data_IF_682445606386
#
_entry.id   IF_682445606386
#
_cell.length_a   1.000
_cell.length_b   1.000
_cell.length_c   1.000
_cell.angle_alpha   90.00
_cell.angle_beta   90.00
_cell.angle_gamma   90.00
#
_symmetry.space_group_name_H-M   'P 1'
#
loop_
_entity.id
_entity.type
_entity.pdbx_description
1 polymer ?
#
# COMPACT_ATOMS: atom_id res chain seq x y z
N UNK A 1 -26.53 -21.18 -53.66
CA UNK A 1 -25.44 -21.47 -52.88
C UNK A 1 -25.10 -19.85 -52.78
N UNK A 2 -25.15 -19.58 -51.57
CA UNK A 2 -24.68 -18.25 -51.14
C UNK A 2 -23.48 -18.46 -50.52
N UNK A 3 -22.46 -17.69 -50.45
CA UNK A 3 -21.47 -17.68 -49.83
C UNK A 3 -21.78 -17.42 -48.42
N UNK A 4 -20.97 -18.03 -47.50
CA UNK A 4 -21.34 -17.44 -45.96
C UNK A 4 -20.00 -16.36 -45.98
N UNK A 5 -20.38 -15.46 -45.30
CA UNK A 5 -19.35 -14.34 -44.98
C UNK A 5 -19.07 -14.98 -43.29
N UNK A 6 -17.80 -14.95 -43.60
CA UNK A 6 -17.10 -15.34 -42.28
C UNK A 6 -16.92 -14.23 -41.69
N UNK A 7 -17.75 -13.90 -40.19
CA UNK A 7 -17.79 -13.42 -39.39
C UNK A 7 -16.53 -12.72 -38.63
N UNK A 8 -15.32 -12.13 -39.00
CA UNK A 8 -14.41 -11.65 -38.91
C UNK A 8 -14.72 -11.30 -37.48
N UNK A 9 -14.86 -12.01 -36.27
CA UNK A 9 -14.37 -11.70 -34.70
C UNK A 9 -13.27 -10.60 -34.74
N UNK A 10 -13.24 -9.12 -34.59
CA UNK A 10 -12.93 -8.24 -34.42
C UNK A 10 -12.37 -8.06 -32.78
N UNK A 11 -11.13 -9.21 -32.52
CA UNK A 11 -10.58 -9.16 -31.82
C UNK A 11 -9.08 -7.91 -31.56
N UNK A 12 -10.38 -7.32 -31.14
CA UNK A 12 -9.27 -5.43 -31.23
C UNK A 12 -8.41 -6.16 -29.46
N UNK A 13 -7.38 -5.81 -30.04
CA UNK A 13 -5.74 -6.12 -29.17
C UNK A 13 -6.10 -5.22 -27.93
N UNK A 14 -6.39 -5.49 -26.72
CA UNK A 14 -6.87 -4.30 -25.39
C UNK A 14 -5.42 -3.45 -25.57
N UNK A 15 -5.91 -2.29 -25.54
CA UNK A 15 -4.51 -0.75 -25.60
C UNK A 15 -3.59 -1.14 -24.40
N UNK A 16 -2.52 -0.72 -24.88
CA UNK A 16 -1.51 -0.83 -23.92
C UNK A 16 -0.99 -0.07 -22.79
N UNK A 17 -1.84 0.75 -23.13
CA UNK A 17 -2.09 1.75 -21.40
C UNK A 17 -3.08 0.73 -20.37
N UNK A 18 -4.15 -0.19 -21.08
CA UNK A 18 -4.80 -1.16 -20.32
C UNK A 18 -4.40 -2.40 -19.79
N UNK A 19 -3.31 -2.85 -20.36
CA UNK A 19 -2.44 -3.65 -20.21
C UNK A 19 -1.62 -2.96 -18.99
N UNK A 20 -1.01 -2.11 -19.62
CA UNK A 20 -0.15 -1.45 -18.25
C UNK A 20 -0.93 -1.63 -16.92
N UNK A 21 -1.97 -0.88 -16.77
CA UNK A 21 -2.55 -0.66 -16.04
C UNK A 21 -2.93 -1.82 -15.41
N UNK A 22 -2.70 -3.08 -15.84
CA UNK A 22 -3.65 -4.23 -15.31
C UNK A 22 -2.39 -5.09 -14.23
N UNK A 23 -0.84 -4.65 -15.21
CA UNK A 23 0.49 -4.81 -14.53
C UNK A 23 1.06 -4.27 -13.41
N UNK A 24 0.46 -3.25 -13.02
CA UNK A 24 0.50 -1.93 -11.89
C UNK A 24 0.13 -2.67 -10.96
N UNK A 25 -0.88 -3.56 -10.63
CA UNK A 25 -1.49 -3.53 -9.50
C UNK A 25 -2.30 -2.69 -8.69
N UNK A 26 -3.19 -2.74 -9.54
CA UNK A 26 -4.21 -1.19 -9.24
C UNK A 26 -5.59 -1.04 -7.88
N UNK A 27 -4.88 -2.10 -7.16
CA UNK A 27 -5.64 -2.39 -6.20
C UNK A 27 -4.81 -1.69 -4.70
N UNK A 28 -4.03 -2.25 -4.45
CA UNK A 28 -2.79 -1.49 -3.71
C UNK A 28 -2.09 -0.03 -3.98
N UNK A 29 -2.20 0.35 -5.63
CA UNK A 29 -1.90 1.16 -6.16
C UNK A 29 -2.98 2.65 -5.62
N UNK A 30 -4.57 1.84 -5.52
CA UNK A 30 -5.93 2.94 -5.05
C UNK A 30 -5.44 3.37 -3.54
N UNK A 31 -5.33 2.12 -3.25
CA UNK A 31 -5.14 1.94 -1.43
C UNK A 31 -4.23 3.39 -1.25
N UNK A 32 -2.92 2.92 -1.49
CA UNK A 32 -1.88 3.67 -0.89
C UNK A 32 -1.77 5.09 -1.56
N UNK A 33 -2.57 5.62 -2.26
CA UNK A 33 -2.90 6.74 -2.72
C UNK A 33 -3.52 7.74 -2.14
N UNK A 34 -4.52 6.78 -1.99
CA UNK A 34 -6.07 7.77 -1.46
C UNK A 34 -5.31 7.46 -0.01
N UNK A 35 -4.76 6.32 1.17
CA UNK A 35 -4.66 6.73 2.38
C UNK A 35 -3.86 7.86 2.09
N UNK A 36 -2.76 8.52 1.64
CA UNK A 36 -1.68 9.35 0.93
C UNK A 36 -2.52 10.81 1.31
N UNK A 37 -3.23 11.02 0.38
CA UNK A 37 -4.29 11.64 0.54
C UNK A 37 -5.26 12.17 1.32
N UNK A 38 -5.63 11.23 2.14
CA UNK A 38 -6.16 11.35 3.26
C UNK A 38 -5.66 12.18 4.83
N UNK A 39 -3.99 11.48 4.44
CA UNK A 39 -3.36 12.36 5.75
C UNK A 39 -3.20 13.49 5.47
N UNK A 40 -2.87 13.71 4.15
CA UNK A 40 -2.24 14.98 3.51
C UNK A 40 -3.52 15.87 3.52
N UNK A 41 -4.71 15.52 3.04
CA UNK A 41 -5.97 16.55 3.86
C UNK A 41 -6.31 16.25 4.91
N UNK A 42 -6.24 15.56 5.90
CA UNK A 42 -6.34 15.54 7.41
C UNK A 42 -5.67 16.82 7.92
N UNK A 43 -4.34 16.90 7.73
CA UNK A 43 -3.16 18.15 8.38
C UNK A 43 -4.02 19.34 7.78
N UNK A 44 -4.64 19.41 6.81
CA UNK A 44 -4.94 20.82 6.13
C UNK A 44 -3.72 21.29 5.19
N UNK A 45 -3.46 20.38 4.62
CA UNK A 45 -2.82 21.12 3.07
C UNK A 45 -3.99 21.35 2.02
N UNK A 46 -3.57 22.54 1.37
CA UNK A 46 -4.26 22.90 -0.08
C UNK A 46 -4.44 21.68 -1.02
N UNK A 47 -5.36 22.10 -1.61
CA UNK A 47 -6.28 20.69 -2.52
C UNK A 47 -4.57 20.48 -3.57
N UNK A 48 -3.86 21.73 -4.02
CA UNK A 48 -3.11 21.23 -4.70
C UNK A 48 -2.19 20.22 -4.60
N UNK A 49 -1.48 20.68 -3.39
CA UNK A 49 -0.74 19.57 -2.82
C UNK A 49 -0.74 18.45 -2.01
N UNK A 50 -2.29 18.19 -1.52
CA UNK A 50 -2.89 17.04 -1.63
C UNK A 50 -2.72 16.11 -2.87
N UNK A 51 -3.29 17.22 -4.06
CA UNK A 51 -3.47 16.47 -5.68
C UNK A 51 -1.75 15.93 -5.93
N UNK A 52 -0.87 16.92 -5.80
CA UNK A 52 0.67 16.68 -6.00
C UNK A 52 1.34 15.22 -4.74
N UNK A 53 1.58 15.28 -3.61
CA UNK A 53 1.22 13.73 -2.76
C UNK A 53 0.26 13.02 -3.54
N UNK A 54 -0.54 12.93 -3.72
CA UNK A 54 -1.22 11.92 -4.42
C UNK A 54 -0.77 11.11 -5.99
N UNK A 55 0.01 12.44 -7.11
CA UNK A 55 0.52 12.16 -8.22
C UNK A 55 1.75 11.53 -7.74
N UNK A 56 2.70 12.16 -6.70
CA UNK A 56 3.23 11.75 -6.61
C UNK A 56 3.48 9.94 -6.34
N UNK A 57 2.56 9.52 -4.96
CA UNK A 57 2.03 8.22 -4.94
C UNK A 57 1.94 7.11 -5.73
N UNK A 58 1.09 7.85 -6.48
CA UNK A 58 0.63 6.80 -8.08
C UNK A 58 1.80 6.40 -9.00
N UNK A 59 2.37 7.48 -8.28
CA UNK A 59 3.95 7.20 -9.64
C UNK A 59 4.87 6.46 -9.24
N UNK A 60 5.06 6.17 -7.58
CA UNK A 60 6.19 5.30 -7.02
C UNK A 60 5.11 3.90 -6.81
N UNK A 61 3.79 4.08 -6.63
CA UNK A 61 2.60 2.74 -7.17
C UNK A 61 2.95 2.11 -7.94
N UNK A 62 2.35 3.21 -8.97
CA UNK A 62 2.86 1.90 -10.34
C UNK A 62 4.54 1.84 -10.98
N UNK A 63 5.67 2.28 -10.41
CA UNK A 63 6.70 1.76 -10.55
C UNK A 63 6.63 0.29 -9.90
N UNK A 64 6.55 0.39 -8.85
CA UNK A 64 6.79 -0.41 -7.59
C UNK A 64 5.72 -1.92 -8.51
N UNK A 65 4.42 -1.63 -8.91
CA UNK A 65 3.78 -3.01 -9.02
C UNK A 65 4.04 -3.13 -11.25
N UNK A 66 4.48 -2.23 -11.99
CA UNK A 66 5.23 -2.54 -13.43
C UNK A 66 6.80 -3.12 -13.05
N UNK A 67 7.40 -2.90 -11.90
CA UNK A 67 8.64 -3.67 -11.54
C UNK A 67 8.71 -5.02 -10.92
N UNK A 68 7.73 -5.53 -10.11
CA UNK A 68 6.74 -6.56 -9.57
C UNK A 68 7.18 -7.52 -11.10
N UNK A 69 5.94 -7.02 -11.93
CA UNK A 69 5.18 -7.87 -12.77
C UNK A 69 6.58 -8.06 -13.62
N UNK A 70 7.67 -7.52 -14.48
CA UNK A 70 8.44 -7.22 -15.24
C UNK A 70 9.48 -8.48 -14.37
N UNK A 71 10.06 -8.19 -12.85
CA UNK A 71 11.00 -8.80 -12.44
C UNK A 71 10.96 -10.46 -12.12
N UNK A 72 9.00 -10.62 -11.89
CA UNK A 72 8.44 -12.12 -12.11
C UNK A 72 7.88 -12.79 -13.59
N UNK A 73 8.42 -12.30 -14.61
CA UNK A 73 7.58 -12.46 -15.82
C UNK A 73 8.22 -14.08 -16.20
N UNK A 74 9.30 -14.44 -15.70
CA UNK A 74 9.52 -15.76 -16.05
C UNK A 74 9.38 -17.08 -15.00
N UNK A 75 9.29 -16.51 -13.75
CA UNK A 75 8.62 -17.09 -12.97
C UNK A 75 6.68 -17.58 -12.83
N UNK A 76 6.42 -15.90 -13.34
CA UNK A 76 5.15 -16.24 -13.10
C UNK A 76 4.03 -17.17 -14.62
N UNK A 77 5.27 -17.22 -15.84
CA UNK A 77 4.84 -17.54 -16.61
C UNK A 77 5.11 -19.45 -16.48
N UNK A 78 6.01 -19.50 -15.80
CA UNK A 78 6.37 -20.99 -15.26
C UNK A 78 5.26 -21.64 -14.60
N UNK A 79 5.02 -20.87 -13.54
CA UNK A 79 3.62 -21.34 -12.85
C UNK A 79 2.01 -21.12 -13.93
N UNK A 80 1.91 -20.60 -14.76
CA UNK A 80 0.83 -20.25 -15.67
C UNK A 80 -0.31 -19.35 -14.81
N UNK A 81 0.42 -18.54 -15.03
CA UNK A 81 -0.22 -16.78 -13.84
C UNK A 81 -1.46 -16.51 -14.85
N UNK A 82 -2.45 -16.97 -14.87
CA UNK A 82 -3.57 -16.46 -16.15
C UNK A 82 -4.04 -14.65 -15.86
N UNK A 83 -3.79 -14.16 -13.96
CA UNK A 83 -4.19 -12.81 -14.09
C UNK A 83 -3.39 -12.05 -14.38
N UNK A 84 -1.56 -12.24 -14.69
CA UNK A 84 -0.64 -11.13 -15.30
C UNK A 84 -0.92 -11.39 -16.94
N UNK A 85 -1.17 -9.81 -17.15
CA UNK A 85 -0.84 -9.45 -18.78
C UNK A 85 0.80 -10.13 -19.27
N UNK A 86 1.82 -10.14 -18.79
CA UNK A 86 2.74 -10.12 -19.12
C UNK A 86 3.46 -11.47 -18.88
N UNK A 87 2.42 -12.26 -17.82
CA UNK A 87 2.84 -14.02 -18.07
C UNK A 87 2.07 -15.10 -19.43
N UNK A 88 0.92 -13.82 -19.63
CA UNK A 88 0.16 -14.33 -20.64
C UNK A 88 0.27 -14.01 -21.97
N UNK A 89 2.02 -13.10 -22.26
CA UNK A 89 2.95 -12.69 -23.23
C UNK A 89 1.47 -11.84 -24.07
N UNK A 90 0.51 -11.44 -23.48
CA UNK A 90 -0.06 -9.69 -24.17
C UNK A 90 0.39 -8.56 -23.92
N UNK A 91 1.49 -8.45 -23.08
CA UNK A 91 2.64 -7.50 -23.32
C UNK A 91 4.07 -7.70 -23.16
N UNK A 92 4.68 -7.40 -24.33
CA UNK A 92 6.46 -7.50 -24.12
C UNK A 92 7.26 -6.95 -22.46
N UNK A 93 7.45 -7.83 -22.15
CA UNK A 93 8.39 -7.89 -20.74
C UNK A 93 9.19 -6.17 -21.09
N UNK A 94 9.64 -6.07 -22.21
CA UNK A 94 10.34 -4.44 -21.99
C UNK A 94 9.64 -3.53 -22.30
N UNK A 95 8.47 -3.50 -22.62
CA UNK A 95 7.46 -2.54 -22.73
C UNK A 95 7.18 -2.28 -21.01
N UNK A 96 7.01 -2.99 -20.38
CA UNK A 96 6.60 -3.24 -18.64
C UNK A 96 7.67 -2.60 -18.20
N UNK A 97 9.39 -3.24 -18.30
CA UNK A 97 10.35 -2.40 -17.69
C UNK A 97 10.49 -1.37 -17.87
N UNK A 98 10.22 -0.80 -19.32
CA UNK A 98 11.02 0.84 -19.35
C UNK A 98 9.69 1.32 -18.67
N UNK A 99 8.19 1.31 -18.86
CA UNK A 99 7.47 1.97 -17.93
C UNK A 99 7.38 1.94 -16.12
N UNK A 100 7.80 0.91 -15.87
CA UNK A 100 8.52 0.61 -14.27
C UNK A 100 9.11 2.18 -14.26
N UNK A 101 10.37 2.18 -14.92
CA UNK A 101 11.57 2.79 -14.72
C UNK A 101 11.04 4.35 -15.46
N UNK A 102 10.16 4.81 -15.95
CA UNK A 102 9.70 5.87 -16.71
C UNK A 102 8.51 6.45 -15.13
N UNK A 103 7.25 5.42 -14.65
CA UNK A 103 7.02 5.60 -13.97
C UNK A 103 7.91 6.04 -12.55
N UNK A 104 8.90 5.35 -12.02
CA UNK A 104 9.65 5.91 -10.80
C UNK A 104 10.79 6.87 -10.98
N UNK A 105 11.21 7.35 -12.58
CA UNK A 105 11.68 8.79 -12.42
C UNK A 105 10.54 9.91 -12.53
N UNK A 106 9.26 9.85 -12.85
CA UNK A 106 8.20 10.68 -12.98
C UNK A 106 7.42 10.83 -11.14
N UNK A 107 7.94 9.72 -10.48
CA UNK A 107 8.08 9.63 -8.83
C UNK A 107 8.92 10.57 -7.94
N UNK A 108 10.12 10.05 -8.90
CA UNK A 108 11.29 11.19 -8.67
C UNK A 108 11.10 12.84 -8.28
N UNK A 109 10.89 12.98 -9.35
CA UNK A 109 10.59 14.09 -10.11
C UNK A 109 9.23 14.97 -9.39
N UNK A 110 8.19 14.30 -8.99
CA UNK A 110 6.89 14.74 -8.85
C UNK A 110 7.17 14.72 -6.81
N UNK A 111 8.31 13.58 -6.57
CA UNK A 111 8.44 13.96 -5.06
C UNK A 111 9.77 14.87 -4.69
N UNK A 112 10.56 15.36 -5.65
CA UNK A 112 11.15 16.49 -5.46
C UNK A 112 10.38 18.13 -5.32
N UNK A 113 9.62 18.14 -5.82
CA UNK A 113 8.72 19.00 -5.74
C UNK A 113 7.81 19.16 -3.85
N UNK A 114 7.61 18.31 -3.74
CA UNK A 114 7.25 18.12 -2.35
C UNK A 114 7.88 18.59 -1.39
N UNK A 115 8.78 19.07 -1.76
CA UNK A 115 10.02 19.38 -0.61
C UNK A 115 10.73 18.27 -0.03
N UNK A 116 12.12 18.57 0.71
CA UNK A 116 13.13 17.60 0.75
C UNK A 116 12.65 16.85 1.53
N UNK A 117 12.72 16.57 2.56
CA UNK A 117 11.81 15.72 3.87
C UNK A 117 10.79 14.84 2.96
N UNK A 118 10.12 15.14 2.25
CA UNK A 118 8.93 14.32 1.95
C UNK A 118 9.17 13.55 0.40
N UNK A 119 10.07 14.19 -0.28
CA UNK A 119 10.97 13.61 -1.49
C UNK A 119 11.66 12.22 -0.85
N UNK A 120 12.70 12.58 -0.08
CA UNK A 120 13.39 11.63 0.42
C UNK A 120 12.38 10.75 1.00
N UNK A 121 11.47 10.72 1.59
CA UNK A 121 10.60 10.23 2.43
C UNK A 121 9.95 8.96 1.23
N UNK A 122 9.68 9.57 0.31
CA UNK A 122 9.27 9.24 -1.13
C UNK A 122 9.77 8.00 -1.70
N UNK A 123 11.28 8.91 -1.84
CA UNK A 123 11.77 7.81 -2.49
C UNK A 123 12.94 6.66 -2.08
N UNK A 124 12.92 6.80 -0.37
CA UNK A 124 12.83 5.72 0.27
C UNK A 124 11.79 4.51 0.34
N UNK A 125 10.02 4.95 0.43
CA UNK A 125 9.36 4.16 0.25
C UNK A 125 9.59 3.57 -1.09
N UNK A 126 10.07 4.29 -2.16
CA UNK A 126 9.58 3.54 -3.84
C UNK A 126 10.79 2.12 -3.92
N UNK A 127 11.88 3.00 -3.08
CA UNK A 127 13.30 2.03 -2.89
C UNK A 127 12.86 0.43 -2.11
N UNK A 128 12.32 1.01 -1.44
CA UNK A 128 11.64 -0.14 -0.02
C UNK A 128 11.19 -1.04 -1.25
N UNK A 129 9.72 -0.58 -1.67
CA UNK A 129 8.90 -1.35 -2.89
C UNK A 129 9.69 -1.92 -3.91
N UNK A 130 10.89 -1.71 -4.55
CA UNK A 130 11.76 -2.05 -5.47
C UNK A 130 12.33 -3.19 -5.27
N UNK A 131 13.32 -3.00 -3.70
CA UNK A 131 13.84 -3.93 -2.65
C UNK A 131 13.37 -5.39 -2.58
N UNK A 132 11.86 -5.49 -1.98
CA UNK A 132 11.24 -6.41 -2.12
C UNK A 132 11.40 -7.22 -3.08
N UNK A 133 10.72 -6.55 -4.46
CA UNK A 133 10.69 -7.22 -5.26
C UNK A 133 11.90 -8.28 -6.22
N UNK A 134 13.04 -7.27 -5.95
CA UNK A 134 14.31 -7.57 -6.50
C UNK A 134 15.06 -9.18 -5.83
N UNK A 135 14.33 -9.30 -4.04
CA UNK A 135 14.94 -10.27 -4.07
C UNK A 135 14.27 -10.20 -1.63
N UNK A 136 14.18 -9.10 -1.58
CA UNK A 136 13.51 -9.68 -0.45
C UNK A 136 12.51 -10.21 -0.01
N UNK A 137 11.99 -10.50 -1.10
CA UNK A 137 10.41 -11.35 -0.78
C UNK A 137 10.72 -12.23 -0.59
N UNK A 138 11.78 -12.97 -1.03
CA UNK A 138 12.30 -14.52 -0.54
C UNK A 138 13.22 -14.78 0.98
N UNK A 139 13.41 -14.10 1.70
CA UNK A 139 14.33 -13.97 2.89
C UNK A 139 13.30 -13.29 4.03
N UNK A 140 13.46 -13.65 4.81
CA UNK A 140 12.62 -13.27 6.51
C UNK A 140 12.77 -11.99 6.61
N UNK A 141 13.97 -11.12 5.89
CA UNK A 141 13.70 -9.73 5.87
C UNK A 141 12.48 -9.11 5.02
N UNK A 142 11.31 -9.74 4.48
CA UNK A 142 10.53 -9.26 3.33
C UNK A 142 9.78 -8.58 4.28
N UNK A 143 9.15 -8.57 5.75
CA UNK A 143 8.22 -7.89 6.33
C UNK A 143 9.11 -6.02 6.09
N UNK A 144 10.54 -6.32 6.01
CA UNK A 144 11.43 -4.71 6.50
C UNK A 144 10.58 -3.93 5.25
N UNK A 145 10.91 -4.18 4.28
CA UNK A 145 10.38 -2.95 3.36
C UNK A 145 8.91 -2.51 3.47
N UNK A 146 8.00 -3.37 3.83
CA UNK A 146 6.41 -2.79 3.91
C UNK A 146 6.42 -2.23 5.08
N UNK A 147 6.70 -2.21 6.15
CA UNK A 147 7.58 -1.56 7.62
C UNK A 147 8.02 -0.52 7.39
N UNK A 148 9.09 -0.06 6.43
CA UNK A 148 9.76 0.88 6.16
C UNK A 148 8.55 2.10 5.26
N UNK A 149 8.14 1.55 4.19
CA UNK A 149 7.48 2.14 3.31
C UNK A 149 5.58 2.72 3.91
N UNK A 150 5.36 1.54 4.35
CA UNK A 150 3.73 2.33 5.35
C UNK A 150 4.45 3.03 6.70
N UNK A 151 5.93 2.91 7.39
CA UNK A 151 6.26 3.92 7.96
C UNK A 151 6.23 5.19 7.67
N UNK A 152 6.69 5.50 6.38
CA UNK A 152 7.34 6.87 5.95
C UNK A 152 5.89 7.27 4.86
N UNK A 153 4.84 6.72 4.67
CA UNK A 153 3.80 7.25 4.15
C UNK A 153 3.51 8.55 5.12
N UNK A 154 3.25 8.32 6.10
CA UNK A 154 2.80 9.79 7.01
C UNK A 154 3.84 10.49 6.78
N UNK A 155 5.17 10.64 6.86
CA UNK A 155 6.12 11.25 6.37
C UNK A 155 6.09 12.09 5.41
N UNK A 156 5.46 11.40 4.12
CA UNK A 156 5.52 11.77 2.99
C UNK A 156 4.38 12.85 2.92
N UNK A 157 3.11 12.18 3.61
CA UNK A 157 2.32 13.27 3.57
C UNK A 157 1.93 14.20 3.99
N UNK A 158 2.78 14.16 5.52
CA UNK A 158 2.72 15.45 6.59
C UNK A 158 3.60 16.61 6.03
N UNK A 159 4.77 15.96 5.85
CA UNK A 159 5.92 16.85 5.72
C UNK A 159 6.40 17.73 4.08
N UNK A 160 5.18 17.19 3.66
CA UNK A 160 4.54 18.09 2.00
C UNK A 160 4.66 19.12 2.65
N UNK A 161 5.45 20.47 1.83
CA UNK A 161 5.42 21.94 2.12
C UNK A 161 5.10 22.75 0.46
N UNK A 162 5.81 22.20 -0.58
CA UNK A 162 6.00 22.81 -1.72
C UNK A 162 6.77 23.81 -1.95
N UNK A 163 7.72 23.61 -0.67
CA UNK A 163 8.75 24.73 -0.92
C UNK A 163 9.19 24.47 -2.16
N UNK A 164 10.02 23.39 -3.13
CA UNK A 164 10.92 23.47 -4.20
C UNK A 164 10.20 24.05 -5.04
N UNK A 165 8.50 24.47 -5.19
CA UNK A 165 8.00 25.56 -6.38
C UNK A 165 7.48 26.76 -5.84
N UNK A 166 8.42 27.08 -4.71
CA UNK A 166 8.41 28.39 -4.14
C UNK A 166 6.69 28.90 -3.23
N UNK A 167 5.66 27.91 -3.43
CA UNK A 167 4.25 27.68 -2.97
C UNK A 167 4.79 27.62 -1.29
N UNK A 168 5.99 27.00 -0.28
CA UNK A 168 6.01 27.22 0.89
C UNK A 168 5.34 28.50 1.36
N UNK A 169 4.60 28.69 2.20
CA UNK A 169 4.05 29.23 3.17
C UNK A 169 4.88 29.68 4.66
N UNK A 170 6.12 30.44 5.00
CA UNK A 170 7.01 30.55 5.44
C UNK A 170 7.26 29.64 7.04
N UNK A 171 6.75 28.66 6.43
CA UNK A 171 6.36 27.72 8.34
C UNK A 171 7.37 26.37 8.27
N UNK A 172 8.18 26.15 9.57
CA UNK A 172 9.32 25.03 9.20
C UNK A 172 8.69 23.92 8.50
N UNK A 173 9.05 22.96 8.37
CA UNK A 173 9.02 21.69 8.13
C UNK A 173 8.25 20.87 8.93
N UNK A 174 6.51 20.97 8.90
CA UNK A 174 5.79 19.68 9.56
C UNK A 174 6.57 17.94 9.63
N UNK A 175 6.78 17.95 10.83
CA UNK A 175 6.59 16.31 11.17
C UNK A 175 5.74 15.74 11.52
N UNK A 176 5.21 14.11 11.53
CA UNK A 176 4.38 13.77 11.95
C UNK A 176 4.68 13.13 13.15
N UNK A 177 3.54 13.23 13.80
CA UNK A 177 3.49 12.63 15.43
C UNK A 177 4.03 11.28 15.00
N UNK A 178 4.76 10.66 16.30
CA UNK A 178 5.47 9.66 16.72
C UNK A 178 5.04 8.72 16.27
N UNK A 179 3.61 8.30 16.70
CA UNK A 179 2.75 7.89 16.83
C UNK A 179 1.93 7.48 15.06
N UNK A 180 1.98 7.94 14.32
CA UNK A 180 1.37 7.93 12.96
C UNK A 180 2.48 6.91 12.65
N UNK A 181 3.28 7.28 12.56
CA UNK A 181 5.30 6.85 11.99
C UNK A 181 4.70 5.66 12.59
N UNK A 182 4.31 4.63 13.63
CA UNK A 182 4.52 3.54 14.18
C UNK A 182 2.99 3.12 13.81
N UNK A 183 2.25 3.67 13.75
CA UNK A 183 1.03 3.33 13.13
C UNK A 183 1.65 2.90 12.02
N UNK A 184 1.72 3.56 10.93
CA UNK A 184 2.22 2.90 9.73
C UNK A 184 2.98 2.01 9.72
N UNK A 185 4.19 1.61 10.01
CA UNK A 185 4.68 0.95 10.41
C UNK A 185 4.31 -0.69 10.38
N UNK A 186 3.37 -0.42 12.00
CA UNK A 186 2.86 -1.79 12.01
C UNK A 186 1.75 -2.08 11.17
N UNK A 187 0.84 -0.86 10.31
CA UNK A 187 0.09 -1.85 9.43
C UNK A 187 1.13 -2.35 8.11
N UNK A 188 1.90 -1.87 7.83
CA UNK A 188 2.77 -2.91 6.93
C UNK A 188 3.24 -3.87 7.31
N UNK A 189 3.22 -4.35 8.08
CA UNK A 189 3.17 -5.51 9.24
C UNK A 189 1.90 -6.54 8.67
N UNK A 190 1.17 -5.79 8.72
CA UNK A 190 -1.05 -6.63 8.69
C UNK A 190 -0.71 -6.27 6.69
N UNK A 191 -0.86 -6.06 6.62
CA UNK A 191 -0.77 -5.30 4.92
C UNK A 191 0.24 -6.72 4.01
N UNK A 192 1.53 -6.58 4.45
CA UNK A 192 2.82 -7.72 4.16
C UNK A 192 2.30 -9.40 4.37
N UNK A 193 1.65 -9.70 5.43
CA UNK A 193 0.97 -10.99 5.95
C UNK A 193 -0.34 -11.22 4.86
N UNK A 194 -1.21 -10.31 5.28
CA UNK A 194 -2.20 -10.55 4.20
C UNK A 194 -2.17 -10.53 2.57
N UNK A 195 -0.95 -10.27 2.36
CA UNK A 195 -1.10 -10.08 0.64
C UNK A 195 -0.27 -11.56 -0.29
N UNK A 196 0.47 -11.92 1.07
CA UNK A 196 1.34 -13.47 1.12
C UNK A 196 -0.14 -14.35 1.58
N UNK A 197 -0.77 -14.39 2.01
CA UNK A 197 -1.85 -15.36 2.52
C UNK A 197 -2.39 -16.27 1.58
N UNK A 198 -3.03 -15.43 0.04
CA UNK A 198 -3.43 -16.25 -0.84
C UNK A 198 -2.66 -16.93 -1.85
N UNK A 199 -1.54 -16.82 -1.78
CA UNK A 199 -0.11 -17.43 -2.81
C UNK A 199 0.78 -17.68 -1.72
N UNK A 200 0.57 -18.42 -0.25
CA UNK A 200 1.37 -18.76 0.38
C UNK A 200 2.06 -20.46 -0.27
N UNK A 201 1.08 -21.02 -0.98
CA UNK A 201 1.36 -22.05 -1.25
C UNK A 201 2.12 -22.05 -3.01
N UNK A 202 1.44 -21.64 -3.69
CA UNK A 202 2.32 -21.28 -4.91
C UNK A 202 3.52 -20.90 -4.86
N UNK A 203 3.49 -20.00 -3.64
CA UNK A 203 4.68 -18.86 -3.65
C UNK A 203 5.94 -20.10 -3.08
N UNK A 204 5.57 -20.83 -2.18
CA UNK A 204 6.57 -21.88 -1.24
C UNK A 204 6.70 -22.99 -2.45
N UNK A 205 6.38 -23.64 -3.59
CA UNK A 205 6.49 -24.11 -4.81
C UNK A 205 7.41 -23.23 -5.75
N UNK A 206 7.54 -22.24 -6.00
CA UNK A 206 8.44 -21.14 -6.56
C UNK A 206 9.94 -20.54 -5.92
N UNK A 207 10.11 -21.56 -4.44
CA UNK A 207 11.33 -21.22 -3.91
C UNK A 207 11.17 -19.33 -2.89
N UNK A 208 9.84 -19.09 -2.97
CA UNK A 208 9.61 -17.98 -2.12
C UNK A 208 9.24 -17.86 -0.76
N UNK A 209 10.78 -17.31 0.21
CA UNK A 209 10.33 -18.22 1.53
C UNK A 209 10.38 -16.78 2.13
N UNK A 210 9.83 -15.97 1.94
CA UNK A 210 9.52 -14.71 3.06
C UNK A 210 8.82 -14.70 4.53
N UNK A 211 8.81 -14.07 5.12
CA UNK A 211 8.64 -14.05 6.74
C UNK A 211 7.06 -14.52 6.60
N UNK A 212 6.14 -14.24 5.90
CA UNK A 212 4.78 -14.73 6.30
C UNK A 212 4.83 -16.29 5.99
N UNK A 213 5.35 -17.19 5.07
CA UNK A 213 6.22 -18.19 4.60
C UNK A 213 6.06 -19.32 5.88
N UNK A 214 7.28 -18.24 6.37
CA UNK A 214 8.26 -19.19 7.55
C UNK A 214 6.81 -19.25 8.63
N UNK A 215 5.94 -18.23 9.04
CA UNK A 215 5.05 -18.52 10.28
C UNK A 215 3.89 -19.88 9.45
N UNK A 216 3.97 -19.82 8.19
CA UNK A 216 2.72 -20.35 7.38
C UNK A 216 1.39 -19.58 8.20
N UNK A 217 0.08 -19.91 7.54
CA UNK A 217 -0.93 -19.73 7.40
C UNK A 217 -1.85 -19.16 8.70
N UNK A 218 -1.74 -20.05 9.92
CA UNK A 218 -2.04 -19.81 10.86
C UNK A 218 -1.49 -18.55 11.71
N UNK A 219 0.21 -18.58 11.93
CA UNK A 219 1.04 -17.49 12.02
C UNK A 219 0.97 -16.32 11.21
N UNK A 220 1.20 -15.97 10.11
CA UNK A 220 1.10 -14.91 9.27
C UNK A 220 -0.68 -14.20 9.49
N UNK A 221 -2.13 -15.42 9.53
CA UNK A 221 -3.41 -14.52 9.17
C UNK A 221 -2.83 -14.27 11.49
N UNK A 222 -2.47 -14.84 12.12
CA UNK A 222 -2.96 -13.87 13.35
C UNK A 222 -2.19 -12.73 13.42
N UNK A 223 -1.01 -13.02 13.31
CA UNK A 223 0.56 -11.40 12.86
C UNK A 223 -0.51 -10.45 12.15
N UNK A 224 -1.21 -10.81 11.27
CA UNK A 224 -1.90 -9.70 10.15
C UNK A 224 -2.80 -9.18 11.13
N UNK A 225 -3.83 -9.73 12.24
CA UNK A 225 -4.82 -9.04 12.75
C UNK A 225 -4.19 -8.38 14.11
N UNK A 226 -3.66 -9.24 14.68
CA UNK A 226 -1.97 -8.67 15.92
C UNK A 226 -1.89 -7.20 15.73
N UNK A 227 -1.05 -7.24 14.20
CA UNK A 227 -0.51 -5.68 13.87
C UNK A 227 -1.96 -5.01 13.54
N UNK A 228 -3.07 -5.35 13.09
CA UNK A 228 -4.06 -4.15 13.13
C UNK A 228 -4.69 -3.63 14.61
N UNK A 229 -4.46 -4.66 15.32
CA UNK A 229 -5.25 -4.29 16.81
C UNK A 229 -4.34 -3.72 17.15
N UNK A 230 -3.09 -3.76 17.12
CA UNK A 230 -1.20 -2.96 17.73
C UNK A 230 -1.83 -1.23 17.33
N UNK A 231 -2.25 -1.52 15.70
CA UNK A 231 -2.40 -0.30 15.31
C UNK A 231 -3.64 0.67 15.26
N UNK A 232 -4.68 -0.29 15.98
CA UNK A 232 -5.87 0.93 16.75
C UNK A 232 -5.33 1.33 18.01
N UNK A 233 -4.89 0.63 18.55
CA UNK A 233 -4.32 1.20 20.04
C UNK A 233 -3.44 1.71 20.32
N UNK A 234 -2.62 2.23 18.54
CA UNK A 234 -2.08 3.44 18.74
C UNK A 234 -2.11 4.85 18.36
N UNK A 235 -3.11 4.60 17.68
CA UNK A 235 -4.29 5.55 17.01
C UNK A 235 -4.91 6.20 17.88
N UNK A 236 -5.87 5.18 18.91
CA UNK A 236 -6.53 5.72 19.78
C UNK A 236 -5.71 6.25 20.97
N UNK A 237 -3.93 5.53 21.34
CA UNK A 237 -3.31 6.30 22.38
C UNK A 237 -3.24 7.74 21.67
N UNK A 238 -2.55 8.05 20.52
CA UNK A 238 -1.57 8.89 19.72
C UNK A 238 -2.93 9.77 19.98
N UNK A 239 -4.31 9.93 20.24
CA UNK A 239 -5.32 10.61 19.91
C UNK A 239 -5.68 11.51 21.36
N UNK A 240 -5.65 10.46 21.88
CA UNK A 240 -6.09 10.30 23.78
C UNK A 240 -4.94 11.09 25.13
N UNK A 241 -3.77 10.17 24.62
CA UNK A 241 -2.80 10.42 25.32
C UNK A 241 -1.55 11.67 24.95
N UNK A 242 -1.69 12.23 23.45
CA UNK A 242 -1.14 13.15 22.76
C UNK A 242 -1.11 14.74 23.30
N UNK A 243 -0.16 15.65 22.84
CA UNK A 243 -0.02 17.14 23.48
C UNK A 243 -1.01 17.48 22.97
N UNK A 244 -2.48 17.64 22.19
CA UNK A 244 -3.25 17.58 21.66
C UNK A 244 -4.79 16.37 22.15
N UNK A 245 -5.03 16.33 23.24
CA UNK A 245 -5.87 15.20 23.27
C UNK A 245 -7.10 15.65 22.65
N UNK A 246 -7.72 14.24 21.99
CA UNK A 246 -9.33 14.50 21.39
C UNK A 246 -10.32 14.77 22.59
N UNK A 247 -11.58 15.31 22.73
CA UNK A 247 -12.51 15.43 23.59
C UNK A 247 -13.80 15.46 23.14
N UNK A 248 -14.66 15.20 23.80
CA UNK A 248 -16.29 15.03 23.52
C UNK A 248 -16.52 13.72 22.84
N UNK A 249 -16.92 13.81 21.62
CA UNK A 249 -17.42 13.24 20.83
C UNK A 249 -16.25 12.62 20.04
N UNK A 250 -15.12 13.09 19.86
CA UNK A 250 -13.67 12.84 19.45
C UNK A 250 -13.31 11.10 20.10
N UNK A 251 -12.98 11.52 21.21
CA UNK A 251 -12.92 10.36 22.27
C UNK A 251 -13.68 8.95 22.08
N UNK A 252 -15.18 9.36 21.70
CA UNK A 252 -16.02 8.59 21.15
C UNK A 252 -15.97 7.56 20.12
N UNK A 253 -15.62 8.15 19.35
CA UNK A 253 -15.05 8.25 18.11
C UNK A 253 -13.95 7.60 18.37
N UNK A 254 -13.05 7.21 18.66
CA UNK A 254 -11.44 6.72 18.84
C UNK A 254 -11.75 5.40 19.54
N UNK A 255 -13.00 5.60 20.24
CA UNK A 255 -13.08 4.18 21.10
C UNK A 255 -13.67 3.38 20.37
N UNK A 256 -14.55 3.80 19.79
CA UNK A 256 -15.65 2.67 18.78
C UNK A 256 -14.76 2.33 18.02
N UNK A 257 -14.08 3.23 16.75
CA UNK A 257 -13.42 2.61 16.02
C UNK A 257 -12.21 1.35 16.37
N UNK A 258 -11.45 1.45 17.37
CA UNK A 258 -10.93 0.60 18.25
C UNK A 258 -11.89 -0.33 18.52
N UNK A 259 -12.45 -0.33 18.81
CA UNK A 259 -13.45 -1.82 19.32
C UNK A 259 -13.71 -2.85 18.23
N UNK A 260 -14.32 -1.17 17.21
CA UNK A 260 -14.92 -2.39 16.14
C UNK A 260 -13.13 -3.27 15.05
N UNK A 261 -12.25 -2.30 15.24
CA UNK A 261 -10.52 -3.39 14.68
C UNK A 261 -10.57 -4.57 15.56
N UNK A 262 -10.93 -4.31 16.98
CA UNK A 262 -10.50 -5.59 18.06
C UNK A 262 -11.58 -6.62 17.91
N UNK A 263 -12.74 -5.93 17.21
CA UNK A 263 -14.02 -7.08 16.99
C UNK A 263 -13.60 -7.91 15.85
N UNK A 264 -13.08 -7.03 14.97
CA UNK A 264 -12.97 -7.83 13.45
C UNK A 264 -12.00 -8.92 13.71
N UNK A 265 -10.97 -8.36 14.22
CA UNK A 265 -9.39 -8.67 14.71
C UNK A 265 -10.21 -10.54 14.98
N UNK A 266 -10.65 -10.23 16.14
CA UNK A 266 -11.12 -11.47 17.16
C UNK A 266 -11.69 -12.64 16.24
N UNK A 267 -12.94 -11.97 15.09
CA UNK A 267 -13.52 -13.06 14.29
C UNK A 267 -12.47 -13.85 12.78
N UNK A 268 -11.71 -12.42 12.33
CA UNK A 268 -10.76 -13.16 11.78
C UNK A 268 -9.56 -14.18 12.67
N UNK A 269 -9.28 -13.74 13.37
CA UNK A 269 -8.14 -15.29 14.17
C UNK A 269 -9.14 -16.10 14.38
N UNK A 270 -10.63 -16.32 14.48
CA UNK A 270 -10.91 -17.45 14.71
C UNK A 270 -11.38 -18.33 13.77
N UNK A 271 -11.33 -17.21 12.37
CA UNK A 271 -11.74 -17.79 11.28
C UNK A 271 -10.31 -18.49 11.05
N UNK A 272 -8.92 -17.86 10.71
CA UNK A 272 -7.93 -18.29 10.89
C UNK A 272 -7.83 -19.83 11.43
N UNK A 273 -8.00 -19.99 12.84
CA UNK A 273 -8.13 -21.26 13.44
C UNK A 273 -8.48 -22.12 13.11
N UNK A 274 -10.02 -21.99 12.95
CA UNK A 274 -11.32 -23.12 12.02
C UNK A 274 -10.19 -23.37 10.43
N UNK A 275 -9.47 -22.86 10.09
CA UNK A 275 -8.75 -23.58 9.18
C UNK A 275 -9.52 -22.90 7.57
N UNK A 276 -10.59 -22.00 7.87
CA UNK A 276 -11.24 -21.27 6.86
C UNK A 276 -10.42 -20.42 6.30
N UNK A 277 -9.52 -20.30 5.59
CA UNK A 277 -8.94 -19.53 4.95
C UNK A 277 -9.85 -19.10 3.17
N UNK A 278 -10.47 -17.73 3.39
CA UNK A 278 -11.67 -17.65 2.98
C UNK A 278 -11.30 -16.04 2.16
N UNK A 279 -12.22 -16.14 1.11
CA UNK A 279 -12.38 -14.47 0.84
C UNK A 279 -12.41 -13.42 2.12
N UNK A 280 -13.23 -13.93 2.89
CA UNK A 280 -13.85 -13.44 4.40
C UNK A 280 -12.72 -12.95 5.10
N UNK A 281 -11.49 -13.60 5.36
CA UNK A 281 -10.33 -13.19 6.13
C UNK A 281 -9.80 -11.98 5.56
N UNK A 282 -10.00 -11.70 4.03
CA UNK A 282 -9.84 -10.86 3.27
C UNK A 282 -10.05 -9.61 3.30
N UNK A 283 -11.44 -9.82 3.70
CA UNK A 283 -12.60 -8.73 3.60
C UNK A 283 -12.76 -7.72 4.80
N UNK A 284 -12.40 -9.03 5.67
CA UNK A 284 -12.52 -8.50 7.76
C UNK A 284 -11.04 -7.81 7.61
N UNK A 285 -9.80 -7.85 6.75
CA UNK A 285 -8.51 -6.93 6.62
C UNK A 285 -9.18 -5.54 5.85
N UNK A 286 -9.61 -5.91 5.06
CA UNK A 286 -9.87 -4.47 4.65
C UNK A 286 -10.52 -3.49 5.22
N UNK A 287 -12.08 -4.27 6.19
CA UNK A 287 -12.57 -4.08 6.96
C UNK A 287 -12.30 -2.76 8.27
N UNK A 288 -10.77 -3.40 8.45
CA UNK A 288 -10.39 -3.24 9.70
C UNK A 288 -9.22 -1.76 8.90
N UNK A 289 -8.73 -2.03 7.67
CA UNK A 289 -7.88 -0.74 7.10
C UNK A 289 -8.62 0.39 7.03
N UNK A 290 -9.91 0.15 6.82
CA UNK A 290 -11.03 1.18 6.34
C UNK A 290 -10.83 2.19 7.55
N UNK A 291 -11.52 1.83 8.69
CA UNK A 291 -11.60 2.05 9.80
C UNK A 291 -10.54 2.87 10.63
N UNK A 292 -9.48 1.92 10.20
CA UNK A 292 -7.66 3.02 10.64
C UNK A 292 -7.61 3.80 9.66
N UNK A 293 -8.03 4.11 8.70
CA UNK A 293 -7.78 4.86 7.87
C UNK A 293 -8.92 6.23 8.25
N UNK A 294 -9.89 6.29 8.43
CA UNK A 294 -11.33 7.07 9.03
C UNK A 294 -10.49 7.16 10.13
N UNK A 295 -10.00 6.58 11.17
CA UNK A 295 -9.51 7.02 12.29
C UNK A 295 -8.19 8.00 12.12
N UNK A 296 -7.17 7.71 11.28
CA UNK A 296 -6.22 9.03 11.00
C UNK A 296 -6.60 10.35 10.26
N UNK A 297 -7.67 9.95 9.32
CA UNK A 297 -7.98 11.25 9.08
C UNK A 297 -9.28 11.88 10.05
N UNK A 298 -10.02 11.83 10.92
CA UNK A 298 -10.47 12.49 12.40
C UNK A 298 -9.72 12.71 13.19
N UNK A 299 -8.26 12.55 13.07
CA UNK A 299 -7.31 12.58 13.70
C UNK A 299 -6.66 14.34 13.54
N UNK A 300 -6.92 14.57 12.24
CA UNK A 300 -6.50 15.54 11.47
C UNK A 300 -4.93 16.36 12.03
N UNK A 301 -4.96 17.53 12.52
CA UNK A 301 -3.77 18.37 12.89
C UNK A 301 -3.01 17.61 13.98
N UNK A 302 -3.61 16.80 14.76
CA UNK A 302 -2.79 16.19 15.42
C UNK A 302 -1.83 14.94 14.85
N UNK A 303 -1.86 14.65 13.78
CA UNK A 303 -0.79 13.92 12.77
C UNK A 303 0.53 14.58 13.15
N UNK A 304 0.61 16.02 13.11
CA UNK A 304 1.74 17.26 13.43
C UNK A 304 2.11 16.75 14.24
N UNK A 305 3.17 16.34 15.09
CA UNK A 305 4.33 16.79 16.10
C UNK A 305 4.74 18.05 16.56
#
# INVERSE_FOLDING_TARGET
MGPYADGVTDTRRPATLRLLFASSHPGPTVTVTVLAAVIAAAVGHPFWLVGLVALAVVAGQLSIGLANDWIDADRDRAVGRSDKPVARGLIAVGTVRTAAFVTAAVAVVLSALLGPVAAVAHVVLVAAGWAYDAGLKRTLWSVVPFVVAFGLLPVVAVSADGSAIGAGGGGGTSWPAWWAIATGAVFGVAIHCTNVLPDLLDDAATGVRGFPHRLGLRGAGTTAFAALVVAAFLVLGGQVLGDDPVRGLGVVLAVVGTVVVVALAAVGVRLVFAGRASRTLFRLVIASSLVLVVELGLAGARLVA
#
